data_IF_017921909229
#
_entry.id   IF_017921909229
#
_cell.length_a   1.000
_cell.length_b   1.000
_cell.length_c   1.000
_cell.angle_alpha   90.00
_cell.angle_beta   90.00
_cell.angle_gamma   90.00
#
_symmetry.space_group_name_H-M   'P 1'
#
loop_
_entity.id
_entity.type
_entity.pdbx_description
1 polymer ?
#
# COMPACT_ATOMS: atom_id res chain seq x y z
N UNK A 1 5.30 11.74 -5.03
CA UNK A 1 4.32 10.98 -4.26
C UNK A 1 3.83 12.43 -3.44
N UNK A 2 2.52 12.90 -2.88
CA UNK A 2 2.17 14.06 -2.35
C UNK A 2 2.25 14.10 -0.48
N UNK A 3 3.29 15.21 -0.45
CA UNK A 3 3.91 14.94 0.96
C UNK A 3 3.26 15.18 1.75
N UNK A 4 2.24 16.19 2.02
CA UNK A 4 0.79 16.57 2.64
C UNK A 4 -0.12 14.98 3.41
N UNK A 5 0.29 14.07 2.74
CA UNK A 5 -1.23 12.98 2.79
C UNK A 5 -0.60 12.42 4.35
N UNK A 6 -1.45 11.76 5.34
CA UNK A 6 -1.41 11.22 6.39
C UNK A 6 -0.57 9.64 6.14
N UNK A 7 -1.51 9.33 5.45
CA UNK A 7 -0.61 7.91 5.36
C UNK A 7 -0.69 6.98 3.34
N UNK A 8 0.52 6.44 3.25
CA UNK A 8 0.68 6.13 1.90
C UNK A 8 0.42 4.72 1.52
N UNK A 9 -0.38 4.03 1.56
CA UNK A 9 -0.49 2.70 0.96
C UNK A 9 0.12 2.42 0.10
N UNK A 10 1.71 1.38 0.13
CA UNK A 10 2.28 0.98 -0.92
C UNK A 10 1.31 -0.37 -1.09
N UNK A 11 1.78 -0.81 -2.34
CA UNK A 11 1.02 -2.29 -2.64
C UNK A 11 2.37 -3.10 -2.64
N UNK A 12 3.57 -2.58 -2.70
CA UNK A 12 5.11 -3.25 -2.84
C UNK A 12 6.01 -2.36 -1.90
N UNK A 13 7.23 -3.50 -1.79
CA UNK A 13 8.13 -2.73 -1.59
C UNK A 13 9.03 -1.25 -2.32
N UNK A 14 9.52 -1.64 -2.98
CA UNK A 14 9.83 -0.57 -4.56
C UNK A 14 8.76 0.65 -4.47
N UNK A 15 7.70 0.49 -4.22
CA UNK A 15 6.70 1.61 -4.29
C UNK A 15 7.03 2.30 -2.86
N UNK A 16 7.59 1.74 -1.63
CA UNK A 16 7.45 2.14 -0.53
C UNK A 16 8.69 3.44 -0.26
N UNK A 17 9.83 2.73 -1.41
CA UNK A 17 11.06 3.15 -1.41
C UNK A 17 11.10 4.49 -2.16
N UNK A 18 10.02 3.72 -3.25
CA UNK A 18 10.10 5.39 -4.39
C UNK A 18 9.29 6.68 -3.27
N UNK A 19 8.94 6.16 -2.65
CA UNK A 19 7.57 6.96 -1.75
C UNK A 19 8.65 7.47 -0.41
N UNK A 20 9.95 7.09 -0.56
CA UNK A 20 10.31 7.92 0.67
C UNK A 20 11.54 8.20 -0.06
N UNK A 21 12.09 8.21 -1.67
CA UNK A 21 12.79 9.03 -2.02
C UNK A 21 12.31 10.36 -2.48
N UNK A 22 10.90 10.71 -3.07
CA UNK A 22 10.22 11.23 -2.75
C UNK A 22 9.88 12.39 -1.13
N UNK A 23 10.40 12.00 -0.52
CA UNK A 23 10.17 12.94 0.71
C UNK A 23 9.22 12.38 1.70
N UNK A 24 8.44 11.52 1.70
CA UNK A 24 7.82 10.77 2.52
C UNK A 24 8.20 10.15 3.63
N UNK A 25 7.54 10.31 4.96
CA UNK A 25 8.13 10.05 6.36
C UNK A 25 7.81 8.65 6.22
N UNK A 26 8.67 7.74 6.98
CA UNK A 26 8.47 6.37 7.09
C UNK A 26 7.06 6.03 8.00
N UNK A 27 6.82 6.90 8.84
CA UNK A 27 5.94 7.00 9.34
C UNK A 27 4.55 6.90 8.81
N UNK A 28 4.62 7.28 8.04
CA UNK A 28 3.14 7.53 6.79
C UNK A 28 3.33 6.40 5.67
N UNK A 29 4.11 5.59 5.39
CA UNK A 29 4.24 4.53 4.83
C UNK A 29 3.71 3.42 5.25
N UNK A 30 2.86 2.58 4.90
CA UNK A 30 2.32 1.31 4.94
C UNK A 30 2.39 0.56 3.82
N UNK A 31 2.67 -0.80 3.74
CA UNK A 31 3.18 -1.84 3.11
C UNK A 31 1.47 -2.99 3.78
N UNK A 32 0.69 -3.14 2.53
CA UNK A 32 -0.51 -3.65 2.50
C UNK A 32 -0.82 -4.16 0.97
N UNK A 33 -0.10 -4.48 -0.02
CA UNK A 33 -0.52 -4.65 -0.65
C UNK A 33 -1.48 -4.34 -2.00
N UNK A 34 -1.85 -4.37 -2.99
CA UNK A 34 -3.05 -4.02 -3.46
C UNK A 34 -4.23 -4.43 -2.64
N UNK A 35 -5.21 -3.55 -2.53
CA UNK A 35 -6.87 -4.12 -1.88
C UNK A 35 -7.59 -4.36 -3.26
N UNK A 36 -7.75 -5.44 -2.75
CA UNK A 36 -8.65 -6.47 -3.66
C UNK A 36 -10.06 -6.62 -3.39
N UNK A 37 -11.09 -6.92 -3.74
CA UNK A 37 -12.21 -6.93 -3.21
C UNK A 37 -12.70 -8.35 -2.23
N UNK A 38 -13.02 -7.90 -1.21
CA UNK A 38 -13.19 -9.36 -0.54
C UNK A 38 -13.87 -10.20 -0.70
N UNK A 39 -14.94 -10.35 -1.88
CA UNK A 39 -15.77 -11.01 -2.36
C UNK A 39 -14.64 -11.94 -3.08
N UNK A 40 -13.56 -11.34 -3.90
CA UNK A 40 -12.50 -11.64 -4.97
C UNK A 40 -11.74 -12.93 -4.10
N UNK A 41 -11.52 -12.83 -2.71
CA UNK A 41 -10.92 -12.88 -2.07
C UNK A 41 -11.03 -14.81 -1.27
N UNK A 42 -12.49 -14.08 -1.03
CA UNK A 42 -13.57 -15.26 -0.70
C UNK A 42 -14.13 -16.39 -1.60
N UNK A 43 -14.07 -16.24 -2.91
CA UNK A 43 -14.06 -17.00 -4.02
C UNK A 43 -13.41 -18.40 -4.38
N UNK A 44 -11.94 -18.16 -3.72
CA UNK A 44 -10.99 -18.85 -3.87
C UNK A 44 -10.94 -19.63 -2.96
N UNK A 45 -11.96 -19.75 -1.34
CA UNK A 45 -12.02 -20.59 -0.70
C UNK A 45 -13.37 -21.46 -0.60
N UNK A 46 -14.25 -21.43 -1.37
CA UNK A 46 -15.28 -22.13 -1.84
C UNK A 46 -14.90 -23.09 -2.70
N UNK A 47 -14.73 -23.99 -2.43
CA UNK A 47 -14.67 -25.34 -2.78
C UNK A 47 -15.26 -26.92 -1.61
#
# INVERSE_FOLDING_TARGET
FHTGVTRCYCPSEEVSNRALLDGLNPSQIRIFGLPVRPSFCHAVFSK
#
